data_IF_086380786143
#
_entry.id   IF_086380786143
#
_cell.length_a   1.000
_cell.length_b   1.000
_cell.length_c   1.000
_cell.angle_alpha   90.00
_cell.angle_beta   90.00
_cell.angle_gamma   90.00
#
_symmetry.space_group_name_H-M   'P 1'
#
loop_
_entity.id
_entity.type
_entity.pdbx_description
1 polymer ?
#
# COMPACT_ATOMS: atom_id res chain seq x y z
N UNK A 1 -67.95 -32.65 22.96
CA UNK A 1 -66.75 -32.07 22.79
C UNK A 1 -65.94 -32.82 21.70
N UNK A 2 -65.97 -31.27 21.13
CA UNK A 2 -64.99 -30.97 20.04
C UNK A 2 -64.24 -29.61 19.79
N UNK A 3 -63.08 -29.39 20.09
CA UNK A 3 -62.41 -28.39 20.14
C UNK A 3 -61.66 -27.72 18.83
N UNK A 4 -62.79 -26.52 18.52
CA UNK A 4 -62.46 -25.88 17.20
C UNK A 4 -61.38 -25.12 17.15
N UNK A 5 -59.98 -25.53 16.48
CA UNK A 5 -58.86 -24.61 16.84
C UNK A 5 -58.92 -23.27 15.23
N UNK A 6 -58.37 -22.61 15.63
CA UNK A 6 -58.23 -21.17 15.38
C UNK A 6 -58.21 -20.80 13.55
N UNK A 7 -59.62 -20.32 13.30
CA UNK A 7 -59.37 -20.84 11.42
C UNK A 7 -57.87 -19.22 11.63
N UNK A 8 -57.34 -19.20 10.50
CA UNK A 8 -56.55 -18.28 10.11
C UNK A 8 -57.53 -17.51 9.07
N UNK A 9 -57.25 -15.80 8.81
CA UNK A 9 -58.38 -15.50 7.61
C UNK A 9 -56.83 -15.46 6.51
N UNK A 10 -57.44 -15.61 5.56
CA UNK A 10 -57.17 -15.93 4.38
C UNK A 10 -56.58 -14.73 3.82
N UNK A 11 -55.10 -14.76 3.24
CA UNK A 11 -54.45 -13.66 2.87
C UNK A 11 -54.55 -13.67 1.58
N UNK A 12 -55.76 -12.62 1.11
CA UNK A 12 -56.11 -12.21 -0.08
C UNK A 12 -55.33 -11.42 -0.78
N UNK A 13 -54.32 -11.72 -1.59
CA UNK A 13 -53.48 -11.04 -2.83
C UNK A 13 -54.10 -9.62 -2.83
N UNK A 14 -53.97 -8.56 -2.34
CA UNK A 14 -53.99 -6.94 -2.90
C UNK A 14 -52.80 -6.66 -3.83
N UNK A 15 -52.65 -7.13 -4.91
CA UNK A 15 -51.67 -6.53 -5.68
C UNK A 15 -51.38 -4.96 -5.49
N UNK A 16 -51.03 -4.35 -4.77
CA UNK A 16 -50.67 -2.49 -4.60
C UNK A 16 -49.63 -2.74 -6.47
N UNK A 17 -50.10 -2.42 -7.18
CA UNK A 17 -49.40 -1.79 -8.11
C UNK A 17 -48.79 -0.30 -8.02
N UNK A 18 -47.78 -0.18 -7.55
CA UNK A 18 -46.95 0.99 -7.95
C UNK A 18 -46.67 1.48 -9.04
N UNK A 19 -47.41 2.24 -9.85
CA UNK A 19 -47.42 2.25 -11.27
C UNK A 19 -46.57 3.87 -11.68
N UNK A 20 -45.89 4.30 -10.50
CA UNK A 20 -44.44 5.32 -10.39
C UNK A 20 -43.54 4.93 -9.31
N UNK A 21 -43.47 3.66 -8.93
CA UNK A 21 -41.98 3.61 -7.87
C UNK A 21 -40.61 3.36 -9.09
N UNK A 22 -40.15 4.73 -9.47
CA UNK A 22 -38.75 4.70 -9.55
C UNK A 22 -38.17 4.28 -8.45
N UNK A 23 -38.17 2.85 -7.75
CA UNK A 23 -36.98 2.59 -7.51
C UNK A 23 -35.51 3.29 -7.50
N UNK A 24 -35.48 4.38 -7.24
CA UNK A 24 -33.64 4.85 -6.65
C UNK A 24 -33.03 4.25 -6.64
N UNK A 25 -32.68 2.84 -6.95
CA UNK A 25 -31.51 1.94 -6.07
C UNK A 25 -30.11 2.82 -6.14
N UNK A 26 -30.51 3.85 -4.98
CA UNK A 26 -29.00 5.01 -5.07
C UNK A 26 -28.08 3.80 -4.70
N UNK A 27 -27.23 3.37 -5.68
CA UNK A 27 -26.20 2.45 -5.55
C UNK A 27 -25.57 3.10 -4.90
N UNK A 28 -24.90 3.42 -3.46
CA UNK A 28 -23.81 3.78 -3.12
C UNK A 28 -22.62 3.21 -3.74
N UNK A 29 -22.06 3.83 -5.08
CA UNK A 29 -20.86 3.52 -5.67
C UNK A 29 -19.54 3.88 -4.59
N UNK A 30 -18.88 2.58 -4.25
CA UNK A 30 -18.08 2.75 -2.99
C UNK A 30 -16.60 3.90 -4.58
N UNK A 31 -16.63 4.63 -3.97
CA UNK A 31 -15.21 5.55 -4.55
C UNK A 31 -13.80 4.55 -4.35
N UNK A 32 -13.04 4.88 -5.07
CA UNK A 32 -11.91 4.57 -5.24
C UNK A 32 -10.72 5.16 -4.68
N UNK A 33 -10.01 5.35 -3.84
CA UNK A 33 -9.12 5.93 -2.94
C UNK A 33 -7.86 5.70 -3.20
N UNK A 34 -7.12 6.62 -4.03
CA UNK A 34 -5.46 6.62 -5.12
C UNK A 34 -4.86 7.70 -4.54
N UNK A 35 -3.58 7.67 -3.89
CA UNK A 35 -2.32 8.71 -4.09
C UNK A 35 -1.32 7.96 -4.85
N UNK A 36 -0.80 9.01 -5.19
CA UNK A 36 0.37 9.01 -5.83
C UNK A 36 1.95 9.25 -5.47
N UNK A 37 3.04 8.30 -5.90
CA UNK A 37 3.97 8.18 -5.40
C UNK A 37 5.36 8.11 -6.39
N UNK A 38 6.10 9.30 -6.11
CA UNK A 38 7.10 9.97 -6.89
C UNK A 38 8.47 8.98 -6.33
N UNK A 39 8.99 7.73 -7.18
CA UNK A 39 9.51 6.58 -6.46
C UNK A 39 10.57 6.86 -7.80
N UNK A 40 10.63 7.46 -8.80
CA UNK A 40 11.39 7.67 -9.88
C UNK A 40 12.91 8.52 -9.69
N UNK A 41 14.08 7.60 -9.30
CA UNK A 41 15.19 8.46 -9.12
C UNK A 41 15.83 9.31 -10.48
N UNK A 42 16.28 10.40 -10.37
CA UNK A 42 16.57 10.96 -11.49
C UNK A 42 15.82 12.08 -11.94
N UNK A 43 14.57 11.91 -11.38
CA UNK A 43 13.22 12.96 -11.63
C UNK A 43 13.10 14.14 -11.10
N UNK A 44 13.08 14.93 -10.92
CA UNK A 44 12.54 16.16 -9.43
C UNK A 44 11.52 15.95 -8.82
N UNK A 45 10.51 16.07 -10.26
CA UNK A 45 9.25 16.63 -10.29
C UNK A 45 8.13 16.16 -11.32
N UNK A 46 7.36 15.50 -11.22
CA UNK A 46 5.78 15.10 -12.44
C UNK A 46 4.52 16.36 -11.97
N UNK A 47 3.85 15.95 -13.10
CA UNK A 47 2.41 16.48 -12.98
C UNK A 47 2.00 14.67 -13.52
N UNK A 48 0.42 14.69 -12.76
CA UNK A 48 -0.14 13.39 -12.46
C UNK A 48 -1.74 13.96 -12.41
N UNK A 49 -2.23 13.30 -13.91
CA UNK A 49 -3.29 13.71 -14.38
C UNK A 49 -4.14 11.97 -14.75
N UNK A 50 -5.21 12.48 -14.01
CA UNK A 50 -6.08 11.33 -14.33
C UNK A 50 -7.20 11.60 -14.72
N UNK A 51 -7.55 10.74 -15.76
CA UNK A 51 -8.58 11.08 -17.11
C UNK A 51 -8.05 12.24 -17.74
N UNK A 52 -9.45 13.67 -17.61
CA UNK A 52 -9.06 15.24 -18.10
C UNK A 52 -8.38 16.08 -16.87
N UNK A 53 -8.69 15.15 -15.94
CA UNK A 53 -8.28 15.98 -14.66
C UNK A 53 -6.69 16.09 -14.15
N UNK A 54 -6.53 17.27 -13.84
CA UNK A 54 -4.91 17.60 -13.48
C UNK A 54 -5.27 16.74 -11.71
N UNK A 55 -4.64 16.01 -11.61
CA UNK A 55 -4.50 15.42 -9.79
C UNK A 55 -3.24 16.07 -8.68
N UNK A 56 -2.32 15.85 -9.19
CA UNK A 56 -0.74 16.63 -8.60
C UNK A 56 -0.17 17.42 -9.60
N UNK A 57 0.62 18.46 -8.91
CA UNK A 57 1.62 19.40 -9.27
C UNK A 57 2.11 20.36 -8.40
N UNK A 58 3.34 20.13 -8.13
CA UNK A 58 4.34 19.31 -8.25
C UNK A 58 4.22 17.84 -7.85
N UNK A 59 4.35 16.83 -7.93
CA UNK A 59 5.30 15.42 -7.24
C UNK A 59 6.42 15.10 -7.18
N UNK A 60 7.36 15.81 -6.15
CA UNK A 60 8.23 15.92 -6.07
C UNK A 60 8.70 14.54 -6.09
N UNK A 61 10.36 14.13 -6.04
CA UNK A 61 10.88 12.79 -5.75
C UNK A 61 10.74 12.54 -4.56
N UNK A 62 10.66 11.18 -4.06
CA UNK A 62 10.63 10.74 -2.98
C UNK A 62 9.12 11.51 -2.07
N UNK A 63 8.12 11.94 -2.64
CA UNK A 63 7.13 12.41 -1.96
C UNK A 63 5.65 11.61 -2.77
N UNK A 64 4.70 11.68 -1.66
CA UNK A 64 3.57 10.97 -2.16
C UNK A 64 2.51 12.18 -2.19
N UNK A 65 1.82 12.09 -3.11
CA UNK A 65 -0.10 13.32 -2.76
C UNK A 65 -0.75 12.81 -1.49
N UNK A 66 -1.70 13.45 -1.17
CA UNK A 66 -3.10 13.08 -0.79
C UNK A 66 -4.18 12.06 -1.36
N UNK A 67 -4.67 11.61 -0.96
CA UNK A 67 -5.70 10.54 -1.21
C UNK A 67 -6.90 11.60 -1.93
N UNK A 68 -6.88 10.83 -3.48
CA UNK A 68 -7.82 11.62 -3.87
C UNK A 68 -8.75 10.12 -4.31
N UNK A 69 -10.21 10.97 -4.24
CA UNK A 69 -11.44 9.55 -4.37
C UNK A 69 -11.98 9.80 -5.99
N UNK A 70 -11.96 8.74 -6.81
CA UNK A 70 -12.32 8.34 -8.24
C UNK A 70 -13.33 7.35 -8.24
N UNK A 71 -14.27 7.62 -9.33
CA UNK A 71 -14.56 6.65 -9.71
C UNK A 71 -14.91 5.30 -10.23
N UNK A 72 -14.84 4.01 -9.45
CA UNK A 72 -14.73 3.10 -9.78
C UNK A 72 -14.15 2.68 -11.29
N UNK A 73 -13.41 1.85 -12.07
CA UNK A 73 -13.43 1.83 -13.38
C UNK A 73 -11.87 2.07 -13.76
N UNK A 74 -11.54 1.58 -15.27
CA UNK A 74 -10.36 2.22 -15.95
C UNK A 74 -10.90 3.76 -16.18
N UNK A 75 -9.46 4.32 -16.19
CA UNK A 75 -8.57 5.87 -15.54
C UNK A 75 -7.76 5.67 -16.61
N UNK A 76 -7.27 6.62 -17.42
CA UNK A 76 -5.78 6.76 -18.26
C UNK A 76 -5.05 7.39 -17.29
N UNK A 77 -4.21 7.39 -16.88
CA UNK A 77 -3.30 8.13 -15.65
C UNK A 77 -2.05 8.79 -16.92
N UNK A 78 -2.04 9.99 -16.66
CA UNK A 78 -0.91 10.45 -17.21
C UNK A 78 0.07 11.09 -16.55
N UNK A 79 1.35 10.56 -16.66
CA UNK A 79 2.51 11.80 -15.75
C UNK A 79 3.34 11.96 -16.62
N UNK A 80 3.73 13.37 -16.85
CA UNK A 80 3.92 14.49 -17.59
C UNK A 80 4.98 15.31 -16.70
N UNK A 81 6.23 15.94 -17.37
CA UNK A 81 7.48 16.60 -16.90
C UNK A 81 6.54 18.11 -16.77
N UNK A 82 7.33 19.02 -15.86
CA UNK A 82 6.96 20.60 -16.06
C UNK A 82 7.24 21.22 -17.57
N UNK A 83 8.02 20.77 -18.38
CA UNK A 83 8.21 21.41 -19.55
C UNK A 83 6.72 19.97 -20.47
N UNK A 84 5.83 19.70 -19.67
CA UNK A 84 4.64 18.68 -20.49
C UNK A 84 5.12 17.83 -21.72
N UNK A 85 6.34 17.33 -21.76
CA UNK A 85 6.75 15.87 -21.75
C UNK A 85 5.68 15.00 -21.20
N UNK A 86 5.56 13.89 -21.71
CA UNK A 86 4.39 13.01 -21.51
C UNK A 86 5.79 11.89 -21.55
N UNK A 87 5.86 11.61 -19.81
CA UNK A 87 6.46 10.28 -20.20
C UNK A 87 5.95 8.71 -19.74
N UNK A 88 4.60 9.23 -19.08
CA UNK A 88 3.73 7.57 -18.77
C UNK A 88 2.31 8.10 -19.59
N UNK A 89 2.01 7.25 -19.87
CA UNK A 89 0.30 7.35 -20.54
C UNK A 89 -0.33 6.08 -20.88
N UNK A 90 -0.68 5.19 -19.48
CA UNK A 90 -1.07 4.28 -19.23
C UNK A 90 -3.03 4.36 -18.22
N UNK A 91 -3.52 3.16 -19.28
CA UNK A 91 -5.00 2.42 -18.28
C UNK A 91 -4.65 1.94 -16.82
N UNK A 92 -5.17 2.60 -15.58
CA UNK A 92 -5.03 1.64 -14.51
C UNK A 92 -6.91 1.53 -14.18
N UNK A 93 -6.95 0.17 -13.99
CA UNK A 93 -7.98 0.02 -12.74
C UNK A 93 -8.46 0.25 -11.68
N UNK A 94 -9.42 1.19 -11.43
CA UNK A 94 -9.66 2.08 -9.68
C UNK A 94 -10.28 0.68 -9.18
N UNK A 95 -10.40 0.22 -8.38
CA UNK A 95 -11.04 -0.57 -7.96
C UNK A 95 -12.11 0.02 -6.80
N UNK A 96 -13.45 -0.57 -6.70
CA UNK A 96 -14.16 0.04 -5.66
C UNK A 96 -14.43 -0.54 -4.67
N UNK A 97 -13.97 1.16 -3.75
CA UNK A 97 -13.80 0.79 -2.42
C UNK A 97 -12.76 0.31 -2.06
N UNK A 98 -11.60 0.25 -3.02
CA UNK A 98 -10.44 0.18 -2.50
C UNK A 98 -9.33 1.49 -1.85
N UNK A 99 -8.40 1.27 -1.74
CA UNK A 99 -7.38 2.38 -1.67
C UNK A 99 -6.09 1.70 -2.11
N UNK A 100 -5.53 2.35 -3.00
CA UNK A 100 -4.05 2.21 -3.18
C UNK A 100 -3.15 3.40 -3.61
N UNK A 101 -2.16 3.01 -3.55
CA UNK A 101 -0.64 4.07 -4.15
C UNK A 101 -0.06 3.50 -5.48
N UNK A 102 -0.23 4.21 -6.16
CA UNK A 102 0.55 4.97 -7.78
C UNK A 102 1.97 5.30 -7.83
N UNK A 103 2.86 3.92 -7.26
CA UNK A 103 4.09 4.48 -7.47
C UNK A 103 4.49 4.59 -8.79
N UNK A 104 5.47 6.08 -9.75
CA UNK A 104 6.34 5.79 -10.71
C UNK A 104 7.56 5.52 -10.38
N UNK A 105 7.94 4.87 -10.77
CA UNK A 105 9.23 3.95 -10.47
C UNK A 105 9.98 4.02 -12.27
N UNK A 106 11.52 3.91 -11.65
CA UNK A 106 12.37 3.90 -12.82
C UNK A 106 11.96 2.16 -13.76
N UNK A 107 12.28 1.68 -14.58
CA UNK A 107 12.34 0.48 -15.49
C UNK A 107 13.73 0.74 -16.46
N UNK A 108 14.40 -0.18 -16.87
CA UNK A 108 14.79 -0.65 -18.14
C UNK A 108 14.52 0.01 -19.18
N UNK A 109 13.17 0.08 -19.63
CA UNK A 109 12.66 0.61 -20.68
C UNK A 109 12.26 2.20 -20.70
N UNK A 110 12.54 3.04 -19.27
CA UNK A 110 11.99 3.98 -18.73
C UNK A 110 11.44 3.96 -17.69
N UNK A 111 10.23 4.68 -17.53
CA UNK A 111 9.48 4.61 -16.43
C UNK A 111 8.44 4.20 -16.46
N UNK A 112 7.41 3.52 -15.68
CA UNK A 112 6.30 2.74 -15.47
C UNK A 112 5.26 3.22 -14.27
N UNK A 113 4.45 3.00 -14.50
CA UNK A 113 3.12 2.83 -12.64
C UNK A 113 3.11 1.44 -11.87
N UNK A 114 3.51 1.35 -11.19
CA UNK A 114 3.43 -0.03 -9.97
C UNK A 114 1.82 0.32 -8.88
N UNK A 115 0.86 0.02 -9.30
CA UNK A 115 -0.40 0.01 -8.63
C UNK A 115 -0.46 -1.03 -7.23
N UNK A 116 0.26 -0.51 -5.75
CA UNK A 116 -0.04 -1.28 -4.59
C UNK A 116 -0.55 -0.90 -3.72
N UNK A 117 -1.93 -2.06 -3.69
CA UNK A 117 -3.17 -2.14 -2.80
C UNK A 117 -2.88 -1.71 -1.73
N UNK A 118 -3.68 -0.85 -0.50
CA UNK A 118 -3.15 -0.01 0.69
C UNK A 118 -4.45 -1.02 2.06
N UNK A 119 -4.08 -0.32 2.86
CA UNK A 119 -4.44 -1.22 3.74
C UNK A 119 -6.15 0.07 3.85
N UNK A 120 -7.27 -0.51 3.81
CA UNK A 120 -8.37 0.04 4.51
C UNK A 120 -8.94 0.19 5.90
N UNK A 121 -8.71 -1.25 6.27
CA UNK A 121 -8.49 -1.29 7.64
C UNK A 121 -8.15 -1.00 8.67
N UNK A 122 -8.36 0.05 9.95
CA UNK A 122 -7.13 0.22 11.16
C UNK A 122 -7.36 -1.05 11.77
N UNK A 123 -5.79 -0.89 12.26
CA UNK A 123 -5.12 -2.23 13.61
C UNK A 123 -5.88 -1.65 14.79
N UNK A 124 -6.00 -2.94 15.66
CA UNK A 124 -7.34 -2.97 16.27
C UNK A 124 -6.46 -3.25 17.64
N UNK A 125 -6.50 -3.21 18.40
CA UNK A 125 -6.41 -4.45 20.16
C UNK A 125 -5.14 -3.78 20.77
N UNK A 126 -5.34 -1.80 20.31
CA UNK A 126 -3.25 -1.53 20.58
C UNK A 126 -2.63 -1.75 19.80
N UNK A 127 -2.55 -2.17 18.43
CA UNK A 127 -1.47 -2.39 17.36
C UNK A 127 -1.68 -1.20 16.78
N UNK A 128 -0.31 -1.34 15.84
CA UNK A 128 0.15 -0.64 14.74
C UNK A 128 0.32 -2.02 13.27
N UNK A 129 0.39 -1.65 12.21
CA UNK A 129 0.69 -2.54 11.10
C UNK A 129 1.99 -1.63 10.25
N UNK A 130 2.33 -2.79 10.31
CA UNK A 130 3.70 -2.34 9.25
C UNK A 130 4.10 -2.93 8.11
N UNK A 131 4.41 -2.53 6.67
CA UNK A 131 5.02 -3.12 5.89
C UNK A 131 6.10 -2.19 4.91
N UNK A 132 6.91 -2.96 4.59
CA UNK A 132 8.15 -2.63 3.91
C UNK A 132 7.95 -2.78 2.44
N UNK A 133 8.21 -2.07 1.57
CA UNK A 133 8.36 -1.77 0.04
C UNK A 133 9.46 -1.58 -0.98
N UNK A 134 10.35 -2.35 -1.61
CA UNK A 134 11.19 -1.93 -2.36
C UNK A 134 11.18 -1.08 -3.69
N UNK A 135 10.94 0.00 -3.81
CA UNK A 135 10.85 0.63 -4.83
C UNK A 135 12.38 1.13 -5.11
N UNK A 136 13.69 0.86 -4.72
CA UNK A 136 14.96 1.27 -5.48
C UNK A 136 15.18 0.56 -6.62
N UNK A 137 15.06 1.28 -7.75
CA UNK A 137 15.38 0.76 -8.80
C UNK A 137 16.57 -0.14 -9.10
N UNK A 138 17.56 0.30 -8.56
CA UNK A 138 19.19 -0.46 -8.53
C UNK A 138 19.58 -1.04 -7.33
N UNK A 139 18.76 -1.85 -6.68
CA UNK A 139 18.98 -2.50 -5.65
C UNK A 139 18.71 -3.87 -5.88
N UNK A 140 20.00 -4.85 -4.95
CA UNK A 140 19.50 -6.00 -4.89
C UNK A 140 18.58 -6.56 -4.37
N UNK A 141 18.25 -7.78 -4.41
CA UNK A 141 17.53 -8.26 -3.23
C UNK A 141 17.69 -7.72 -1.59
N UNK A 142 17.03 -7.51 -1.04
CA UNK A 142 17.43 -7.05 0.93
C UNK A 142 16.36 -7.71 1.94
N UNK A 143 17.43 -7.82 3.02
CA UNK A 143 16.38 -8.61 4.10
C UNK A 143 16.57 -7.15 4.95
N UNK A 144 15.16 -7.33 5.56
CA UNK A 144 15.15 -6.00 6.31
C UNK A 144 15.17 -7.31 7.96
N UNK A 145 15.84 -6.20 8.78
CA UNK A 145 16.34 -6.76 10.38
C UNK A 145 16.12 -5.56 11.18
N UNK A 146 16.13 -6.19 12.54
CA UNK A 146 16.00 -5.42 13.47
C UNK A 146 16.81 -5.21 14.20
N UNK A 147 17.40 -4.55 15.56
CA UNK A 147 18.68 -4.25 16.09
C UNK A 147 19.14 -5.28 16.65
N UNK A 148 17.90 -6.62 17.01
CA UNK A 148 18.86 -7.62 17.45
C UNK A 148 18.89 -9.15 16.26
N UNK A 149 19.06 -8.55 15.14
CA UNK A 149 19.53 -9.57 13.69
C UNK A 149 18.01 -10.66 13.49
N UNK A 150 16.82 -10.29 14.04
CA UNK A 150 15.83 -11.14 13.50
C UNK A 150 15.65 -9.96 11.89
N UNK A 151 15.26 -11.11 10.98
CA UNK A 151 14.31 -10.59 9.79
C UNK A 151 13.60 -10.86 10.03
N UNK A 152 12.82 -9.00 9.31
CA UNK A 152 11.12 -9.34 9.46
C UNK A 152 10.88 -9.17 7.87
N UNK A 153 11.48 -8.90 7.04
CA UNK A 153 11.14 -9.27 5.60
C UNK A 153 12.75 -9.93 4.97
N UNK A 154 12.85 -10.76 4.26
CA UNK A 154 13.50 -11.30 3.50
C UNK A 154 13.24 -11.47 1.97
N UNK A 155 14.57 -11.31 1.26
CA UNK A 155 14.31 -11.56 -0.17
C UNK A 155 13.85 -10.21 -0.93
N UNK A 156 13.55 -9.30 -0.14
CA UNK A 156 12.77 -7.96 -1.48
C UNK A 156 13.23 -7.53 -2.16
N UNK A 157 12.97 -8.53 -2.98
CA UNK A 157 13.26 -7.49 -4.56
C UNK A 157 12.39 -6.32 -4.77
N UNK A 158 13.21 -5.19 -6.06
CA UNK A 158 12.74 -4.49 -6.49
C UNK A 158 11.05 -4.48 -7.34
N UNK A 159 10.08 -3.92 -6.95
CA UNK A 159 8.67 -3.87 -6.72
C UNK A 159 8.22 -4.73 -6.15
N UNK A 160 8.74 -5.47 -4.76
CA UNK A 160 7.76 -6.28 -4.35
C UNK A 160 7.57 -5.06 -3.01
N UNK A 161 6.74 -5.34 -2.50
CA UNK A 161 5.71 -5.06 -1.39
C UNK A 161 5.34 -5.86 -0.14
N UNK A 162 6.04 -6.06 1.14
CA UNK A 162 6.15 -7.44 1.71
C UNK A 162 4.37 -6.81 2.75
N UNK A 163 4.18 -8.16 2.74
CA UNK A 163 3.05 -8.12 3.40
C UNK A 163 2.30 -7.38 5.27
N UNK A 164 1.61 -6.59 5.35
CA UNK A 164 1.28 -6.58 6.72
C UNK A 164 1.46 -7.06 7.87
N UNK A 165 2.97 -6.45 8.73
CA UNK A 165 2.76 -7.38 9.57
C UNK A 165 2.40 -6.23 10.92
N UNK A 166 1.94 -7.02 12.38
CA UNK A 166 1.42 -6.35 13.06
C UNK A 166 2.73 -6.07 14.08
N UNK A 167 2.88 -4.82 14.86
CA UNK A 167 3.37 -4.42 15.37
C UNK A 167 3.28 -3.43 16.97
N UNK A 168 3.61 -3.85 17.79
CA UNK A 168 3.53 -2.53 19.23
C UNK A 168 4.11 -1.60 19.06
N UNK A 169 3.17 -1.09 19.69
CA UNK A 169 3.92 0.44 19.99
C UNK A 169 4.51 1.04 20.43
N UNK A 170 5.70 1.54 19.74
CA UNK A 170 7.24 1.89 20.45
C UNK A 170 8.14 1.88 19.71
N UNK A 171 9.65 2.60 19.83
CA UNK A 171 10.49 3.13 18.84
C UNK A 171 11.30 1.84 18.12
N UNK A 172 11.06 1.64 17.14
CA UNK A 172 12.17 0.53 15.96
C UNK A 172 13.06 1.42 15.62
N UNK A 173 14.26 0.25 15.61
CA UNK A 173 15.01 0.38 14.03
C UNK A 173 15.08 -0.82 13.72
N UNK A 174 14.97 -0.45 11.99
CA UNK A 174 15.02 -1.76 11.18
C UNK A 174 16.67 -1.09 10.20
N UNK A 175 17.55 -2.14 9.92
CA UNK A 175 18.44 -2.35 9.26
C UNK A 175 17.97 -2.95 7.67
N UNK A 176 18.92 -2.26 6.83
CA UNK A 176 19.14 -3.63 5.41
C UNK A 176 19.92 -3.80 5.35
N UNK A 177 20.19 -5.28 4.48
CA UNK A 177 21.24 -5.83 4.30
C UNK A 177 21.03 -6.42 2.93
N UNK A 178 22.03 -6.72 2.07
CA UNK A 178 22.10 -7.82 1.05
C UNK A 178 21.35 -9.16 1.45
N UNK A 179 20.82 -9.76 0.78
CA UNK A 179 19.82 -10.52 1.29
C UNK A 179 20.76 -12.20 1.44
N UNK A 180 20.39 -12.85 3.25
CA UNK A 180 20.64 -14.07 2.53
C UNK A 180 19.91 -15.25 2.72
N UNK A 181 20.21 -15.97 1.93
CA UNK A 181 19.36 -17.24 1.57
C UNK A 181 19.08 -17.82 2.40
N UNK A 182 19.69 -17.93 3.79
CA UNK A 182 19.67 -18.88 4.68
C UNK A 182 19.01 -18.50 5.91
N UNK A 183 18.75 -16.22 5.61
CA UNK A 183 17.75 -16.06 6.27
C UNK A 183 15.91 -16.56 6.40
N UNK A 184 15.39 -16.96 7.63
CA UNK A 184 13.84 -17.28 7.64
C UNK A 184 13.41 -16.31 7.72
N UNK A 185 12.31 -15.54 7.53
CA UNK A 185 11.62 -14.41 7.84
C UNK A 185 10.96 -14.25 8.72
N UNK A 186 10.63 -13.34 9.64
CA UNK A 186 9.53 -13.31 10.66
C UNK A 186 8.03 -13.70 10.03
N UNK A 187 7.19 -14.38 10.56
CA UNK A 187 5.64 -14.19 10.80
C UNK A 187 5.08 -13.35 10.65
N UNK A 188 3.84 -13.44 10.80
CA UNK A 188 2.96 -12.58 10.30
C UNK A 188 3.15 -10.96 11.39
N UNK A 189 3.63 -11.84 12.44
CA UNK A 189 3.75 -11.18 14.33
C UNK A 189 4.85 -10.78 14.60
N UNK A 190 5.25 -9.26 14.26
CA UNK A 190 6.81 -9.17 15.14
C UNK A 190 7.30 -9.27 15.99
N UNK A 191 6.46 -9.13 17.06
CA UNK A 191 5.98 -9.88 18.45
C UNK A 191 6.76 -11.28 19.07
N UNK A 192 5.13 -12.39 18.25
CA UNK A 192 6.11 -13.82 18.60
C UNK A 192 6.73 -14.10 17.80
N UNK A 193 8.14 -13.46 17.07
CA UNK A 193 9.03 -14.44 16.65
C UNK A 193 9.69 -14.74 17.79
N UNK A 194 10.15 -16.40 17.32
CA UNK A 194 10.60 -17.15 18.62
C UNK A 194 12.60 -16.41 18.19
N UNK A 195 12.97 -15.73 19.50
CA UNK A 195 14.54 -15.85 19.48
C UNK A 195 15.36 -17.08 19.36
N UNK A 196 15.10 -17.92 19.46
CA UNK A 196 15.35 -19.17 19.48
C UNK A 196 15.94 -19.63 17.96
N UNK A 197 15.56 -19.32 16.94
CA UNK A 197 16.30 -19.29 15.88
C UNK A 197 17.27 -17.98 15.24
N UNK A 198 17.70 -16.99 16.55
CA UNK A 198 18.72 -16.56 16.07
C UNK A 198 19.86 -17.27 16.02
N UNK A 199 19.91 -18.49 14.99
CA UNK A 199 21.71 -18.99 15.00
C UNK A 199 22.18 -17.53 14.04
N UNK A 200 23.50 -17.56 15.14
CA UNK A 200 24.37 -16.63 15.07
C UNK A 200 24.72 -16.08 13.34
N UNK A 201 23.96 -14.85 13.01
CA UNK A 201 23.98 -14.52 12.00
C UNK A 201 25.11 -13.73 12.36
N UNK A 202 26.33 -13.93 10.98
CA UNK A 202 27.44 -12.89 11.23
C UNK A 202 27.08 -11.88 10.92
N UNK A 203 27.88 -10.65 11.52
CA UNK A 203 27.35 -9.24 11.70
C UNK A 203 26.94 -9.03 9.92
N UNK A 204 25.71 -8.78 9.49
CA UNK A 204 25.47 -8.10 7.34
C UNK A 204 26.33 -7.06 8.02
N UNK A 205 26.86 -6.96 6.98
CA UNK A 205 27.17 -5.09 6.58
C UNK A 205 25.76 -4.75 6.40
N UNK A 206 25.51 -3.65 6.49
CA UNK A 206 23.82 -2.92 6.47
C UNK A 206 24.35 -1.76 5.82
N UNK A 207 23.99 -1.47 5.06
CA UNK A 207 23.75 -0.17 3.93
C UNK A 207 22.75 0.40 4.29
N UNK A 208 21.98 0.66 5.49
CA UNK A 208 20.75 1.54 5.56
C UNK A 208 19.89 1.53 7.12
N UNK A 209 19.58 2.27 7.45
CA UNK A 209 18.68 1.91 8.33
C UNK A 209 17.04 2.57 8.15
N UNK A 210 16.22 2.31 9.32
CA UNK A 210 14.82 3.32 8.89
C UNK A 210 14.67 2.78 10.87
N UNK A 211 14.41 4.23 11.50
CA UNK A 211 13.70 4.83 12.64
C UNK A 211 12.62 5.10 12.29
N UNK A 212 11.69 4.69 13.27
CA UNK A 212 10.06 3.98 13.51
C UNK A 212 9.60 4.69 14.65
N UNK A 213 8.83 5.26 15.25
CA UNK A 213 8.36 5.77 16.20
C UNK A 213 6.76 5.24 15.32
N UNK A 214 6.09 3.72 16.33
CA UNK A 214 5.03 3.22 15.87
C UNK A 214 4.27 3.35 17.07
N UNK A 215 3.04 4.59 16.48
CA UNK A 215 1.68 4.25 17.40
C UNK A 215 0.79 3.66 16.79
N UNK A 216 -0.42 3.51 18.02
CA UNK A 216 -1.18 2.32 17.73
C UNK A 216 -2.09 2.86 16.78
N UNK A 217 -3.20 2.10 15.95
CA UNK A 217 -4.13 2.28 15.29
C UNK A 217 -3.69 2.75 13.78
N UNK A 218 -2.35 2.90 13.61
CA UNK A 218 -1.66 3.41 12.32
C UNK A 218 -1.56 2.43 11.26
N UNK A 219 -1.60 2.44 10.22
CA UNK A 219 -0.41 1.56 9.09
C UNK A 219 0.16 2.22 8.51
N UNK A 220 1.60 1.64 8.83
CA UNK A 220 3.18 2.26 7.87
C UNK A 220 3.25 1.99 7.05
N UNK A 221 3.17 2.50 6.06
CA UNK A 221 4.30 1.74 4.72
C UNK A 221 5.15 2.69 4.57
N UNK A 222 6.47 1.72 4.87
CA UNK A 222 7.88 2.66 4.48
C UNK A 222 8.31 1.81 2.77
N UNK A 223 8.47 2.89 2.57
CA UNK A 223 8.97 2.64 0.88
C UNK A 223 10.48 2.74 0.60
N UNK A 224 11.23 2.24 0.16
CA UNK A 224 12.68 2.02 0.22
C UNK A 224 13.14 2.34 -1.33
N UNK A 225 13.50 4.06 -1.23
CA UNK A 225 13.92 4.55 -2.85
C UNK A 225 15.32 4.86 -2.81
N UNK A 226 15.55 4.91 -4.02
CA UNK A 226 17.19 5.23 -4.55
C UNK A 226 16.97 6.25 -3.84
N UNK A 227 18.47 6.37 -3.52
CA UNK A 227 19.24 7.68 -3.08
C UNK A 227 20.41 8.48 -3.70
N UNK A 228 21.39 7.03 -4.88
CA UNK A 228 22.39 7.32 -5.23
C UNK A 228 22.47 6.42 -6.14
N UNK A 229 23.63 6.65 -7.13
CA UNK A 229 23.94 5.86 -8.51
C UNK A 229 24.16 4.21 -7.93
N UNK A 230 24.65 4.14 -6.62
CA UNK A 230 25.16 2.69 -6.39
C UNK A 230 24.04 1.60 -5.53
N UNK A 231 23.68 0.80 -5.98
CA UNK A 231 22.54 -0.56 -5.54
C UNK A 231 22.56 0.04 -4.01
N UNK A 232 23.12 0.12 -2.89
CA UNK A 232 23.21 0.33 -1.91
C UNK A 232 22.59 1.76 -1.22
N UNK A 233 22.27 2.67 -2.28
CA UNK A 233 22.16 4.03 -1.97
C UNK A 233 20.52 3.96 -1.87
N UNK A 234 19.87 4.05 -0.85
CA UNK A 234 18.44 4.11 -0.18
C UNK A 234 18.13 4.80 0.46
N UNK A 235 17.30 5.38 0.56
CA UNK A 235 16.20 6.28 1.38
C UNK A 235 14.47 5.92 1.62
N UNK A 236 14.31 6.48 2.91
CA UNK A 236 13.04 5.82 3.57
C UNK A 236 12.00 7.09 3.20
N UNK A 237 10.87 6.55 2.23
CA UNK A 237 9.43 7.51 2.84
C UNK A 237 8.64 6.40 3.27
N UNK A 238 8.12 6.91 4.79
CA UNK A 238 7.23 6.57 5.37
C UNK A 238 5.73 7.17 4.96
N UNK A 239 5.03 6.20 4.89
CA UNK A 239 3.38 6.65 4.62
C UNK A 239 2.76 6.53 5.69
N UNK A 240 1.56 6.88 6.28
CA UNK A 240 0.87 6.58 7.37
C UNK A 240 -0.23 6.32 7.19
N UNK A 241 -1.50 5.63 7.58
CA UNK A 241 -2.68 5.86 6.95
C UNK A 241 -3.28 5.46 8.63
N UNK A 242 -4.34 6.41 8.81
CA UNK A 242 -5.36 5.79 9.82
C UNK A 242 -6.57 5.61 9.68
#
# INVERSE_FOLDING_TARGET
>A
PGEGGPVYPGNTGGSWGCSNCTTTVTTWRRTSSVRFLNAAYGYSAFRVHVGSGRFVSPLNYASASSYGRFRPGYHTVTVSGRDGYIYIQKSMLLQAGAASTIAIINTASGLDLLQITDSTSRPTGGFANLRIGNLAYNSGPMDVLMSDGRVVYSDLRFKEVGAFKRIRPGVYQFFYADTNLMAMPAGLDIETMDSAWLGVYPPHETFGSLYLDVVSGVNYSVYLLQSGPNHNNVQNLILMDR
#
